data_IF_373760390377
#
_entry.id   IF_373760390377
#
_cell.length_a   1.000
_cell.length_b   1.000
_cell.length_c   1.000
_cell.angle_alpha   90.00
_cell.angle_beta   90.00
_cell.angle_gamma   90.00
#
_symmetry.space_group_name_H-M   'P 1'
#
loop_
_entity.id
_entity.type
_entity.pdbx_description
1 polymer ?
#
# COMPACT_ATOMS: atom_id res chain seq x y z
N UNK A 1 16.99 14.12 -13.88
CA UNK A 1 16.70 12.69 -14.41
C UNK A 1 15.93 11.69 -13.61
N UNK A 2 14.93 11.25 -13.63
CA UNK A 2 14.25 10.55 -12.43
C UNK A 2 14.83 9.17 -12.85
N UNK A 3 15.65 8.97 -11.61
CA UNK A 3 15.24 7.24 -11.71
C UNK A 3 14.34 6.21 -11.30
N UNK A 4 14.25 5.15 -12.31
CA UNK A 4 13.31 4.26 -12.00
C UNK A 4 13.92 3.23 -10.79
N UNK A 5 12.90 3.11 -9.72
CA UNK A 5 12.91 2.08 -8.83
C UNK A 5 13.29 0.27 -9.45
N UNK A 6 14.40 0.33 -8.61
CA UNK A 6 15.40 -0.40 -8.87
C UNK A 6 14.55 -2.07 -8.25
N UNK A 7 15.32 -3.31 -8.09
CA UNK A 7 14.64 -4.57 -7.59
C UNK A 7 14.09 -4.26 -6.03
N UNK A 8 12.78 -4.08 -5.76
CA UNK A 8 12.69 -4.36 -4.77
C UNK A 8 11.34 -3.11 -4.50
N UNK A 9 11.13 -2.07 -5.64
CA UNK A 9 10.29 -1.53 -5.24
C UNK A 9 8.93 -1.38 -6.16
N UNK A 10 8.39 -2.16 -5.45
CA UNK A 10 7.11 -2.58 -5.31
C UNK A 10 5.99 -1.70 -4.51
N UNK A 11 4.71 -1.85 -5.30
CA UNK A 11 3.37 -1.57 -4.83
C UNK A 11 2.25 -2.08 -5.32
N UNK A 12 1.10 -2.20 -3.77
CA UNK A 12 0.58 -2.59 -4.06
C UNK A 12 -0.94 -2.06 -4.19
N UNK A 13 -1.27 -1.54 -5.42
CA UNK A 13 -2.42 -0.92 -5.79
C UNK A 13 -3.84 -1.94 -6.63
N UNK A 14 -4.62 -1.25 -6.05
CA UNK A 14 -5.83 -2.16 -6.27
C UNK A 14 -6.01 -3.59 -6.75
N UNK A 15 -5.63 -3.85 -5.44
CA UNK A 15 -5.40 -5.63 -5.37
C UNK A 15 -4.07 -6.29 -5.88
N UNK A 16 -3.66 -5.53 -6.79
CA UNK A 16 -2.16 -6.23 -7.72
C UNK A 16 -0.99 -5.46 -7.11
N UNK A 17 -0.31 -6.31 -7.22
CA UNK A 17 1.48 -6.31 -6.56
C UNK A 17 2.43 -5.50 -8.11
N UNK A 18 1.99 -4.02 -8.32
CA UNK A 18 2.71 -3.34 -9.74
C UNK A 18 4.32 -2.71 -9.18
N UNK A 19 4.83 -2.44 -10.28
CA UNK A 19 6.29 -1.85 -10.34
C UNK A 19 5.61 -0.73 -9.87
N UNK A 20 6.70 0.22 -9.16
CA UNK A 20 6.54 1.63 -8.56
C UNK A 20 6.53 2.90 -9.33
N UNK A 21 7.34 2.09 -10.64
CA UNK A 21 7.53 3.17 -11.66
C UNK A 21 6.69 3.28 -12.55
N UNK A 22 6.03 4.59 -13.38
CA UNK A 22 4.92 4.78 -14.42
C UNK A 22 3.88 5.24 -13.69
N UNK A 23 2.89 5.42 -14.40
CA UNK A 23 1.31 6.10 -14.31
C UNK A 23 0.51 5.55 -13.60
N UNK A 24 0.36 5.67 -12.48
CA UNK A 24 -0.36 5.07 -11.42
C UNK A 24 -2.09 5.42 -11.31
N UNK A 25 -2.34 6.68 -11.05
CA UNK A 25 -3.38 7.63 -10.73
C UNK A 25 -4.12 8.62 -12.06
N UNK A 26 -5.32 8.54 -11.99
CA UNK A 26 -5.59 9.30 -13.24
C UNK A 26 -5.78 10.64 -12.20
N UNK A 27 -5.04 11.98 -13.55
CA UNK A 27 -5.35 13.13 -13.14
C UNK A 27 -6.95 13.89 -12.42
N UNK A 28 -7.62 13.25 -13.32
CA UNK A 28 -9.43 13.76 -12.89
C UNK A 28 -9.68 12.80 -11.64
N UNK A 29 -8.77 12.09 -10.78
CA UNK A 29 -9.84 11.46 -9.74
C UNK A 29 -9.26 12.22 -8.61
N UNK A 30 -10.57 12.77 -7.84
CA UNK A 30 -11.24 13.45 -7.30
C UNK A 30 -10.04 13.73 -5.86
N UNK A 31 -9.18 12.36 -5.46
CA UNK A 31 -8.51 12.21 -4.36
C UNK A 31 -7.51 12.93 -4.58
N UNK A 32 -6.81 12.63 -5.79
CA UNK A 32 -5.76 13.26 -6.28
C UNK A 32 -5.95 14.85 -6.31
N UNK A 33 -6.71 15.23 -7.03
CA UNK A 33 -7.25 16.90 -7.44
C UNK A 33 -7.33 17.32 -5.91
N UNK A 34 -8.06 16.91 -4.92
CA UNK A 34 -8.27 17.28 -3.62
C UNK A 34 -7.88 17.03 -2.53
N UNK A 35 -6.78 16.49 -2.88
CA UNK A 35 -6.20 15.42 -1.57
C UNK A 35 -7.15 14.65 -0.42
N UNK A 36 -8.19 14.26 -1.12
CA UNK A 36 -9.09 12.95 -0.09
C UNK A 36 -8.44 11.75 -0.11
N UNK A 37 -7.60 11.99 1.13
CA UNK A 37 -7.41 10.54 1.15
C UNK A 37 -6.82 9.98 2.72
N UNK A 38 -6.29 9.19 3.27
CA UNK A 38 -6.21 8.72 4.19
C UNK A 38 -4.73 7.70 4.18
N UNK A 39 -4.00 7.87 5.01
CA UNK A 39 -2.88 6.82 4.89
C UNK A 39 -2.41 6.44 6.67
N UNK A 40 -2.08 5.02 6.45
CA UNK A 40 -1.26 4.55 7.62
C UNK A 40 -0.40 4.22 7.30
N UNK A 41 0.57 4.05 8.46
CA UNK A 41 2.12 3.52 8.55
C UNK A 41 2.59 2.67 9.55
N UNK A 42 3.08 1.64 9.02
CA UNK A 42 3.19 0.56 10.28
C UNK A 42 4.40 -0.19 10.17
N UNK A 43 5.15 -0.68 10.69
CA UNK A 43 6.61 -1.67 10.73
C UNK A 43 6.20 -2.36 10.55
N UNK A 44 7.41 -3.25 10.32
CA UNK A 44 7.46 -4.72 9.61
C UNK A 44 8.92 -5.03 10.07
N UNK A 45 8.79 -6.37 10.31
CA UNK A 45 10.05 -6.76 11.19
C UNK A 45 9.91 -8.26 10.28
N UNK A 46 11.26 -9.17 9.90
CA UNK A 46 10.92 -10.03 9.85
C UNK A 46 9.73 -10.63 8.74
N UNK A 47 9.61 -9.86 7.86
CA UNK A 47 8.40 -10.20 7.32
C UNK A 47 6.97 -10.11 7.28
N UNK A 48 6.76 -9.83 8.79
CA UNK A 48 5.35 -9.34 9.39
C UNK A 48 5.30 -8.46 10.37
N UNK A 49 4.04 -7.84 9.80
CA UNK A 49 3.88 -6.11 10.17
C UNK A 49 3.12 -6.12 11.94
N UNK A 50 3.89 -5.18 12.40
CA UNK A 50 3.58 -5.20 14.04
C UNK A 50 2.33 -4.20 14.27
N UNK A 51 1.45 -5.03 14.88
CA UNK A 51 0.07 -5.02 15.48
C UNK A 51 -0.33 -4.06 14.09
N UNK A 52 -0.86 -5.75 13.04
CA UNK A 52 -1.49 -5.34 12.03
C UNK A 52 -2.71 -5.43 12.27
N UNK A 53 -3.59 -6.04 12.65
CA UNK A 53 -5.05 -5.70 13.00
C UNK A 53 -5.13 -4.20 13.50
N UNK A 54 -4.54 -3.48 14.46
CA UNK A 54 -4.98 -2.30 14.86
C UNK A 54 -4.29 -1.16 14.21
N UNK A 55 -3.33 -1.60 13.01
CA UNK A 55 -3.51 -0.48 12.38
C UNK A 55 -4.30 -0.68 10.85
N UNK A 56 -5.02 -1.68 10.89
CA UNK A 56 -5.97 -2.30 9.91
C UNK A 56 -7.15 -1.66 10.49
N UNK A 57 -7.87 -1.61 11.79
CA UNK A 57 -9.02 -1.17 12.33
C UNK A 57 -8.76 0.77 12.29
N UNK A 58 -7.79 1.22 12.60
CA UNK A 58 -7.91 2.47 12.46
C UNK A 58 -7.92 3.06 10.93
N UNK A 59 -7.46 2.15 10.13
CA UNK A 59 -7.48 2.53 8.47
C UNK A 59 -9.33 2.59 8.38
N UNK A 60 -9.71 1.63 9.12
CA UNK A 60 -11.36 1.43 8.61
C UNK A 60 -12.06 2.36 9.12
N UNK A 61 -11.71 2.47 10.53
CA UNK A 61 -12.46 4.11 11.19
C UNK A 61 -12.17 5.45 11.30
N UNK A 62 -11.03 5.61 10.56
CA UNK A 62 -10.41 6.39 9.42
C UNK A 62 -11.23 6.95 8.38
N UNK A 63 -11.71 5.92 7.39
CA UNK A 63 -11.92 5.90 5.85
C UNK A 63 -13.60 6.35 6.59
N UNK A 64 -14.74 5.75 7.37
CA UNK A 64 -15.76 5.51 7.87
C UNK A 64 -15.72 7.07 7.92
N UNK A 65 -15.12 7.56 8.85
CA UNK A 65 -14.81 8.84 9.42
C UNK A 65 -15.70 10.00 8.26
N UNK A 66 -14.25 9.25 7.54
CA UNK A 66 -14.10 10.14 5.51
C UNK A 66 -14.77 9.87 5.04
N UNK A 67 -15.90 9.34 5.54
CA UNK A 67 -16.95 8.56 4.01
C UNK A 67 -16.28 8.17 2.45
N UNK A 68 -14.95 7.45 2.70
CA UNK A 68 -14.15 6.47 2.19
C UNK A 68 -14.63 5.58 2.23
N UNK A 69 -14.51 4.74 0.64
CA UNK A 69 -15.16 3.18 1.09
C UNK A 69 -13.92 2.45 0.39
N UNK A 70 -13.99 1.79 1.84
CA UNK A 70 -12.81 1.05 2.20
C UNK A 70 -12.46 -0.54 1.71
N UNK A 71 -12.88 -0.80 -0.04
CA UNK A 71 -13.41 -2.16 -0.66
C UNK A 71 -12.61 -3.33 -0.33
N UNK A 72 -11.61 -3.37 -0.51
CA UNK A 72 -10.72 -4.74 0.48
C UNK A 72 -11.14 -5.28 1.55
N UNK A 73 -10.89 -6.43 2.20
CA UNK A 73 -11.43 -6.65 3.32
C UNK A 73 -9.81 -7.21 3.92
N UNK A 74 -10.32 -6.62 5.38
CA UNK A 74 -8.70 -6.87 6.34
C UNK A 74 -7.90 -8.19 5.86
N UNK A 75 -8.73 -9.16 5.30
CA UNK A 75 -7.79 -10.44 5.12
C UNK A 75 -6.88 -10.07 3.71
N UNK A 76 -7.90 -9.63 2.67
CA UNK A 76 -7.64 -9.05 1.42
C UNK A 76 -6.05 -8.06 1.80
N UNK A 77 -6.57 -6.93 2.40
CA UNK A 77 -5.69 -5.92 2.38
C UNK A 77 -3.75 -6.94 3.51
N UNK A 78 -4.05 -7.86 4.18
CA UNK A 78 -3.11 -8.67 5.08
C UNK A 78 -2.55 -9.03 3.89
N UNK A 79 -2.63 -10.04 3.20
CA UNK A 79 -2.75 -10.87 1.98
C UNK A 79 -1.80 -9.77 1.06
N UNK A 80 -2.23 -8.95 0.29
CA UNK A 80 -1.28 -7.75 -0.36
C UNK A 80 -0.20 -7.56 0.48
N UNK A 81 -0.40 -6.93 1.57
CA UNK A 81 1.05 -6.48 2.64
C UNK A 81 2.11 -7.69 2.65
N UNK A 82 1.66 -9.10 2.91
CA UNK A 82 2.37 -10.37 2.73
C UNK A 82 3.11 -10.00 1.07
N UNK A 83 2.42 -9.90 0.30
CA UNK A 83 2.90 -10.31 -1.14
C UNK A 83 4.04 -8.83 -0.80
N UNK A 84 3.52 -8.04 -0.58
CA UNK A 84 4.59 -6.43 -0.76
C UNK A 84 5.51 -6.70 -0.22
N UNK A 85 6.04 -7.05 1.38
CA UNK A 85 7.05 -7.75 1.67
C UNK A 85 7.69 -8.60 1.19
N UNK A 86 7.32 -9.77 0.76
CA UNK A 86 7.88 -11.01 0.16
C UNK A 86 8.63 -10.09 -1.44
N UNK A 87 8.12 -9.37 -2.18
CA UNK A 87 8.52 -8.76 -3.28
C UNK A 87 9.95 -8.17 -2.64
N UNK A 88 9.59 -7.44 -1.60
CA UNK A 88 10.48 -6.89 -0.90
C UNK A 88 11.88 -6.92 -0.98
N UNK A 89 11.75 -8.51 -0.26
CA UNK A 89 12.66 -9.51 0.53
C UNK A 89 13.28 -9.53 -1.11
N UNK A 90 12.56 -9.95 -2.20
CA UNK A 90 13.28 -11.00 -2.94
C UNK A 90 14.36 -9.45 -3.89
N UNK A 91 13.80 -8.37 -3.77
CA UNK A 91 14.73 -6.96 -4.32
C UNK A 91 15.56 -7.01 -3.48
N UNK A 92 16.09 -7.07 -2.19
CA UNK A 92 17.04 -6.92 -1.52
C UNK A 92 18.16 -7.83 -1.51
N UNK A 93 17.73 -8.98 -1.88
CA UNK A 93 18.36 -10.43 -2.57
C UNK A 93 19.12 -9.79 -3.50
N UNK A 94 18.68 -8.93 -4.54
CA UNK A 94 19.43 -9.04 -5.94
C UNK A 94 20.13 -7.40 -6.22
N UNK A 95 20.40 -6.80 -4.67
CA UNK A 95 20.96 -5.79 -4.41
C UNK A 95 22.74 -6.07 -4.46
#
# INVERSE_FOLDING_TARGET
MTRGPGPGHSIWLDGRLVDAAGPHLNVTDRGFQLGDGLFETARARRGIVIELDEHLERLRSGCAVLGLNLSPSDDQLADGIASLLAAEEIGRAHV
#
